data_IF_564921802087
#
_entry.id   IF_564921802087
#
_cell.length_a   1.000
_cell.length_b   1.000
_cell.length_c   1.000
_cell.angle_alpha   90.00
_cell.angle_beta   90.00
_cell.angle_gamma   90.00
#
_symmetry.space_group_name_H-M   'P 1'
#
loop_
_entity.id
_entity.type
_entity.pdbx_description
1 polymer ?
#
# COMPACT_ATOMS: atom_id res chain seq x y z
N UNK A 1 -8.85 -0.96 48.21
CA UNK A 1 -8.91 -1.98 48.01
C UNK A 1 -10.44 -1.99 46.79
N UNK A 2 -9.98 -2.95 45.84
CA UNK A 2 -8.63 -3.87 45.25
C UNK A 2 -8.58 -3.22 43.76
N UNK A 3 -7.23 -3.30 43.30
CA UNK A 3 -6.73 -2.79 41.86
C UNK A 3 -7.38 -3.99 41.08
N UNK A 4 -7.80 -5.58 41.66
CA UNK A 4 -7.47 -7.12 40.99
C UNK A 4 -9.44 -6.96 41.37
N UNK A 5 -10.18 -6.17 40.56
CA UNK A 5 -11.77 -6.60 40.77
C UNK A 5 -11.89 -7.43 39.25
N UNK A 6 -12.29 -8.60 39.47
CA UNK A 6 -12.90 -9.29 38.00
C UNK A 6 -13.53 -8.68 36.76
N UNK A 7 -14.26 -7.60 37.28
CA UNK A 7 -14.44 -6.97 35.69
C UNK A 7 -13.33 -6.03 34.97
N UNK A 8 -12.24 -5.66 35.70
CA UNK A 8 -11.01 -5.14 35.30
C UNK A 8 -10.41 -6.11 34.53
N UNK A 9 -10.46 -7.55 35.06
CA UNK A 9 -9.91 -8.29 33.96
C UNK A 9 -10.56 -9.17 33.10
N UNK A 10 -11.92 -9.04 33.14
CA UNK A 10 -12.44 -9.39 31.94
C UNK A 10 -12.22 -8.66 30.49
N UNK A 11 -12.52 -6.71 31.31
CA UNK A 11 -12.61 -5.75 30.67
C UNK A 11 -11.16 -5.36 29.72
N UNK A 12 -9.80 -6.06 30.47
CA UNK A 12 -8.49 -6.17 29.98
C UNK A 12 -8.58 -7.15 28.99
N UNK A 13 -8.83 -8.54 29.28
CA UNK A 13 -8.93 -9.85 27.83
C UNK A 13 -9.93 -9.38 26.98
N UNK A 14 -10.85 -8.42 27.08
CA UNK A 14 -11.85 -8.20 26.03
C UNK A 14 -11.11 -7.36 25.02
N UNK A 15 -10.55 -5.84 25.41
CA UNK A 15 -9.52 -5.59 25.22
C UNK A 15 -8.46 -6.17 24.55
N UNK A 16 -7.48 -7.39 24.76
CA UNK A 16 -6.69 -7.98 24.01
C UNK A 16 -7.18 -8.51 23.06
N UNK A 17 -8.33 -9.62 23.03
CA UNK A 17 -8.75 -10.01 22.19
C UNK A 17 -9.17 -8.96 20.69
N UNK A 18 -10.09 -7.73 21.36
CA UNK A 18 -10.35 -6.99 20.06
C UNK A 18 -8.77 -5.89 19.49
N UNK A 19 -8.25 -6.05 20.59
CA UNK A 19 -6.71 -5.45 19.37
C UNK A 19 -6.07 -6.44 18.65
N UNK A 20 -6.04 -7.80 19.10
CA UNK A 20 -5.62 -9.00 18.02
C UNK A 20 -6.44 -9.14 16.80
N UNK A 21 -7.59 -9.40 17.06
CA UNK A 21 -8.63 -8.85 15.28
C UNK A 21 -8.31 -7.32 14.93
N UNK A 22 -8.34 -6.22 15.54
CA UNK A 22 -7.96 -5.24 15.00
C UNK A 22 -6.85 -5.58 13.81
N UNK A 23 -5.73 -5.82 14.42
CA UNK A 23 -4.53 -6.41 13.59
C UNK A 23 -4.39 -7.00 12.74
N UNK A 24 -5.16 -8.31 13.35
CA UNK A 24 -5.67 -9.38 11.74
C UNK A 24 -6.05 -9.30 10.76
N UNK A 25 -7.36 -8.61 10.78
CA UNK A 25 -7.97 -8.05 9.96
C UNK A 25 -7.52 -7.49 8.66
N UNK A 26 -7.12 -6.10 8.78
CA UNK A 26 -6.51 -5.54 7.60
C UNK A 26 -5.12 -6.91 7.07
N UNK A 27 -4.07 -7.62 8.14
CA UNK A 27 -3.40 -8.46 7.31
C UNK A 27 -4.03 -9.39 6.50
N UNK A 28 -5.27 -9.80 7.07
CA UNK A 28 -6.43 -10.96 5.95
C UNK A 28 -6.53 -9.83 4.70
N UNK A 29 -7.14 -9.04 4.64
CA UNK A 29 -8.15 -8.39 4.04
C UNK A 29 -6.22 -7.57 2.89
N UNK A 30 -5.16 -7.44 3.23
CA UNK A 30 -4.35 -7.58 2.55
C UNK A 30 -3.96 -8.53 1.59
N UNK A 31 -4.13 -9.49 2.43
CA UNK A 31 -3.60 -10.93 1.44
C UNK A 31 -4.68 -11.56 0.58
N UNK A 32 -6.01 -11.42 0.85
CA UNK A 32 -7.24 -11.12 0.12
C UNK A 32 -6.82 -10.24 -1.41
N UNK A 33 -6.52 -9.29 -1.26
CA UNK A 33 -6.13 -8.13 -1.90
C UNK A 33 -4.85 -8.76 -2.89
N UNK A 34 -3.85 -9.47 -2.63
CA UNK A 34 -2.83 -9.96 -3.28
C UNK A 34 -2.98 -11.09 -4.18
N UNK A 35 -3.78 -12.24 -3.46
CA UNK A 35 -5.15 -13.31 -4.05
C UNK A 35 -5.62 -12.59 -5.25
N UNK A 36 -6.43 -12.00 -5.12
CA UNK A 36 -7.11 -10.90 -6.31
C UNK A 36 -6.44 -11.21 -7.32
N UNK A 37 -4.81 -9.91 -6.67
CA UNK A 37 -4.19 -9.04 -8.17
C UNK A 37 -3.78 -10.77 -8.70
N UNK A 38 -2.82 -12.02 -8.10
CA UNK A 38 -2.60 -12.98 -8.74
C UNK A 38 -3.82 -13.57 -9.80
N UNK A 39 -4.44 -13.50 -8.89
CA UNK A 39 -5.92 -13.91 -10.14
C UNK A 39 -6.11 -12.93 -10.88
N UNK A 40 -6.59 -11.88 -11.25
CA UNK A 40 -6.33 -11.06 -12.14
C UNK A 40 -5.55 -11.23 -13.37
N UNK A 41 -4.01 -11.12 -12.55
CA UNK A 41 -3.03 -11.04 -13.61
C UNK A 41 -2.87 -12.01 -14.28
N UNK A 42 -3.10 -13.79 -13.49
CA UNK A 42 -3.44 -14.66 -14.87
C UNK A 42 -4.72 -14.36 -15.55
N UNK A 43 -5.56 -14.14 -15.03
CA UNK A 43 -7.13 -14.13 -16.19
C UNK A 43 -6.57 -13.37 -17.63
N UNK A 44 -5.89 -12.53 -17.42
CA UNK A 44 -5.42 -11.65 -18.27
C UNK A 44 -4.23 -12.04 -18.86
N UNK A 45 -3.37 -13.15 -18.78
CA UNK A 45 -2.63 -13.49 -19.23
C UNK A 45 -2.96 -14.44 -20.15
N UNK A 46 -4.05 -15.52 -19.52
CA UNK A 46 -5.07 -16.40 -20.64
C UNK A 46 -5.79 -15.31 -21.51
N UNK A 47 -6.24 -14.45 -21.28
CA UNK A 47 -6.93 -14.47 -22.52
C UNK A 47 -6.07 -13.72 -23.65
N UNK A 48 -5.01 -12.99 -23.18
CA UNK A 48 -3.95 -12.48 -24.25
C UNK A 48 -3.52 -13.40 -24.97
N UNK A 49 -2.66 -14.78 -24.53
CA UNK A 49 -2.38 -15.63 -24.69
C UNK A 49 -3.70 -16.60 -25.81
N UNK A 50 -4.94 -16.21 -25.51
CA UNK A 50 -5.97 -17.00 -26.74
C UNK A 50 -6.11 -15.84 -27.89
N UNK A 51 -6.05 -14.34 -27.99
CA UNK A 51 -5.77 -13.59 -28.57
C UNK A 51 -4.61 -13.58 -29.61
N UNK A 52 -3.33 -13.79 -28.74
CA UNK A 52 -2.30 -14.52 -29.59
C UNK A 52 -2.37 -15.42 -30.22
N UNK A 53 -3.06 -16.48 -29.90
CA UNK A 53 -3.32 -18.08 -30.60
C UNK A 53 -4.20 -17.82 -32.00
N UNK A 54 -5.29 -17.38 -31.89
CA UNK A 54 -6.09 -16.42 -32.66
C UNK A 54 -5.82 -15.52 -33.45
N UNK A 55 -5.03 -14.69 -33.31
CA UNK A 55 -4.32 -13.52 -34.26
C UNK A 55 -3.22 -14.06 -35.02
N UNK A 56 -2.34 -15.55 -34.50
CA UNK A 56 -1.31 -16.26 -35.56
C UNK A 56 -2.31 -17.21 -36.23
N UNK A 57 -3.17 -17.91 -36.26
CA UNK A 57 -4.12 -18.58 -37.00
C UNK A 57 -4.64 -17.92 -38.07
N UNK A 58 -4.72 -16.46 -37.83
CA UNK A 58 -5.84 -15.43 -38.66
C UNK A 58 -4.74 -15.26 -39.50
N UNK A 59 -3.48 -14.73 -39.48
CA UNK A 59 -2.36 -14.31 -40.38
C UNK A 59 -1.90 -14.90 -41.16
N UNK A 60 -2.23 -14.21 -42.42
CA UNK A 60 -1.36 -14.92 -43.48
C UNK A 60 0.06 -15.50 -43.73
N UNK A 61 1.11 -14.95 -42.58
CA UNK A 61 2.38 -15.58 -42.17
C UNK A 61 2.57 -15.68 -40.72
N UNK A 62 2.31 -16.76 -40.14
CA UNK A 62 2.32 -17.20 -38.71
C UNK A 62 4.23 -17.11 -38.45
N UNK A 63 4.81 -17.34 -39.49
CA UNK A 63 6.28 -17.17 -39.20
C UNK A 63 6.71 -15.69 -38.71
N UNK A 64 6.22 -14.48 -39.36
CA UNK A 64 6.55 -13.43 -39.27
C UNK A 64 5.53 -13.05 -38.23
N UNK A 65 4.99 -13.28 -37.47
CA UNK A 65 3.51 -12.55 -36.41
C UNK A 65 4.58 -13.25 -35.33
N UNK A 66 5.16 -14.25 -35.04
CA UNK A 66 5.85 -14.79 -34.26
C UNK A 66 7.18 -14.61 -33.64
N UNK A 67 7.44 -14.07 -35.00
CA UNK A 67 9.02 -13.17 -34.43
C UNK A 67 8.53 -12.07 -33.83
N UNK A 68 7.37 -11.01 -33.81
CA UNK A 68 7.15 -9.80 -33.68
C UNK A 68 6.92 -10.39 -32.28
N UNK A 69 6.01 -11.09 -31.93
CA UNK A 69 5.63 -11.71 -30.31
C UNK A 69 7.06 -11.84 -29.54
N UNK A 70 7.81 -12.59 -30.47
CA UNK A 70 9.52 -12.60 -29.14
C UNK A 70 10.05 -11.35 -28.83
N UNK A 71 9.96 -10.01 -30.33
CA UNK A 71 10.36 -9.18 -29.94
C UNK A 71 9.68 -8.50 -29.04
N UNK A 72 8.89 -8.16 -28.14
CA UNK A 72 8.10 -7.28 -27.50
C UNK A 72 8.47 -7.40 -25.89
N UNK A 73 9.84 -7.17 -25.43
CA UNK A 73 10.02 -7.39 -24.03
C UNK A 73 9.45 -5.82 -23.21
N UNK A 74 8.86 -4.67 -24.49
CA UNK A 74 8.29 -3.64 -23.51
C UNK A 74 6.77 -4.13 -23.11
N UNK A 75 6.31 -5.40 -23.46
CA UNK A 75 5.06 -5.75 -23.19
C UNK A 75 4.89 -6.38 -21.44
N UNK A 76 5.68 -6.73 -21.06
CA UNK A 76 6.37 -7.52 -20.41
C UNK A 76 7.21 -6.88 -19.19
N UNK A 77 7.53 -5.87 -19.41
CA UNK A 77 7.95 -4.65 -18.45
C UNK A 77 7.18 -4.14 -18.02
N UNK A 78 6.10 -3.35 -19.11
CA UNK A 78 4.79 -2.95 -19.03
C UNK A 78 4.17 -3.18 -17.62
N UNK A 79 3.96 -4.68 -17.88
CA UNK A 79 3.32 -5.42 -17.00
C UNK A 79 3.52 -5.90 -15.38
N UNK A 80 4.45 -5.82 -15.36
CA UNK A 80 5.86 -5.69 -14.22
C UNK A 80 5.52 -4.73 -13.30
N UNK A 81 5.78 -3.29 -13.85
CA UNK A 81 5.14 -2.49 -13.21
C UNK A 81 4.42 -1.87 -13.17
N UNK A 82 3.09 -2.18 -13.77
CA UNK A 82 1.73 -2.03 -13.36
C UNK A 82 1.59 -3.31 -12.27
N UNK A 83 1.97 -4.39 -11.88
CA UNK A 83 1.95 -5.63 -10.47
C UNK A 83 2.56 -4.98 -9.70
N UNK A 84 3.92 -4.27 -10.29
CA UNK A 84 4.66 -4.14 -8.71
C UNK A 84 3.84 -2.89 -8.07
N UNK A 85 3.58 -1.65 -8.87
CA UNK A 85 2.52 -0.62 -8.45
C UNK A 85 1.04 -1.23 -7.98
N UNK A 86 0.40 -1.66 -8.15
CA UNK A 86 -0.43 -2.95 -7.49
C UNK A 86 -0.09 -3.59 -6.26
N UNK A 87 0.88 -4.10 -6.39
CA UNK A 87 1.33 -4.64 -4.82
C UNK A 87 1.74 -3.53 -3.67
N UNK A 88 2.55 -2.29 -4.46
CA UNK A 88 2.93 -0.80 -3.37
C UNK A 88 1.60 -1.01 -3.17
N UNK A 89 0.23 -0.24 -4.20
CA UNK A 89 -0.94 -0.17 -3.07
C UNK A 89 -1.76 -0.91 -2.03
N UNK A 90 -1.68 -2.02 -2.34
CA UNK A 90 -2.33 -2.90 -1.20
C UNK A 90 -1.30 -3.10 -0.17
N UNK A 91 0.16 -2.82 -0.23
CA UNK A 91 0.92 -2.35 0.53
C UNK A 91 0.28 -1.34 1.52
N UNK A 92 0.46 -0.15 0.62
CA UNK A 92 0.29 1.53 1.24
C UNK A 92 -1.37 1.57 2.15
N UNK A 93 -2.40 0.49 1.98
CA UNK A 93 -3.44 0.55 1.93
C UNK A 93 -3.70 -0.36 3.29
N UNK A 94 -3.11 -1.50 3.22
CA UNK A 94 -2.96 -2.16 4.82
C UNK A 94 -2.22 -1.67 5.63
N UNK A 95 -0.99 -0.81 5.52
CA UNK A 95 -0.41 0.30 6.19
C UNK A 95 -1.52 1.62 6.71
N UNK A 96 -1.82 1.50 6.05
CA UNK A 96 -3.23 2.89 6.22
C UNK A 96 -3.94 2.30 7.23
N UNK A 97 -4.89 1.18 7.21
CA UNK A 97 -5.72 0.44 7.92
C UNK A 97 -5.37 -0.16 9.72
N UNK A 98 -3.82 -0.47 9.57
CA UNK A 98 -2.96 -0.65 10.79
C UNK A 98 -2.68 0.76 11.73
N UNK A 99 -2.43 1.83 11.06
CA UNK A 99 -2.01 3.23 11.22
C UNK A 99 -3.42 3.31 12.08
N UNK A 100 -4.96 3.38 11.51
CA UNK A 100 -5.87 3.55 12.20
C UNK A 100 -6.68 2.93 13.39
N UNK A 101 -5.84 1.49 13.31
CA UNK A 101 -6.09 0.82 14.78
C UNK A 101 -5.06 1.26 15.63
N UNK A 102 -3.90 1.21 15.33
CA UNK A 102 -3.20 2.01 16.67
C UNK A 102 -3.38 3.95 16.83
N UNK A 103 -3.75 4.47 15.93
CA UNK A 103 -4.60 5.66 16.47
C UNK A 103 -5.84 5.55 17.57
N UNK A 104 -6.84 4.35 17.22
CA UNK A 104 -8.13 4.16 17.91
C UNK A 104 -8.01 3.83 18.96
N UNK A 105 -6.54 3.17 19.28
CA UNK A 105 -6.29 2.54 20.59
C UNK A 105 -5.18 3.91 21.48
N UNK A 106 -4.20 4.68 21.02
CA UNK A 106 -4.10 5.41 21.18
C UNK A 106 -5.04 6.67 21.68
N UNK A 107 -6.03 7.08 21.26
CA UNK A 107 -7.30 7.74 21.97
C UNK A 107 -7.96 6.96 23.24
N UNK A 108 -8.08 6.02 23.23
CA UNK A 108 -8.21 5.15 24.18
C UNK A 108 -7.15 5.43 25.13
N UNK A 109 -6.02 5.11 25.16
CA UNK A 109 -4.84 5.73 25.84
C UNK A 109 -4.91 7.02 26.83
N UNK A 110 -4.99 7.95 25.84
CA UNK A 110 -4.64 9.17 26.13
C UNK A 110 -6.37 9.73 27.07
N UNK A 111 -7.28 8.70 26.57
CA UNK A 111 -8.88 9.35 27.80
C UNK A 111 -8.56 8.34 29.07
N UNK A 112 -7.69 7.06 29.01
CA UNK A 112 -7.33 6.76 30.15
C UNK A 112 -6.37 7.72 31.16
N UNK A 113 -5.42 7.77 30.37
CA UNK A 113 -4.55 8.84 30.91
C UNK A 113 -4.99 10.00 31.19
N UNK A 114 -6.05 10.75 30.70
CA UNK A 114 -6.43 12.03 31.23
C UNK A 114 -7.50 11.88 32.61
N UNK A 115 -7.92 10.78 32.18
CA UNK A 115 -9.05 10.18 33.28
C UNK A 115 -8.49 9.80 34.99
N UNK A 116 -7.01 9.38 34.54
CA UNK A 116 -6.04 8.82 35.70
C UNK A 116 -5.74 10.07 36.63
N UNK A 117 -5.11 11.38 35.16
CA UNK A 117 -4.47 12.39 35.92
C UNK A 117 -5.77 13.50 36.60
N UNK A 118 -6.77 13.25 36.06
CA UNK A 118 -8.05 14.04 36.63
C UNK A 118 -7.98 13.42 37.82
N UNK A 119 -8.57 12.75 38.16
CA UNK A 119 -8.32 11.65 39.70
C UNK A 119 -7.22 12.19 40.37
N UNK A 120 -6.08 11.83 39.78
CA UNK A 120 -4.99 12.46 40.60
C UNK A 120 -5.15 14.05 41.50
N UNK A 121 -5.15 14.97 40.34
CA UNK A 121 -5.76 16.29 40.50
C UNK A 121 -6.96 16.50 41.24
N UNK A 122 -7.41 15.85 41.74
CA UNK A 122 -9.09 16.03 42.30
C UNK A 122 -8.40 15.77 44.09
N UNK A 123 -7.65 14.79 43.99
CA UNK A 123 -6.91 13.73 45.44
C UNK A 123 -5.39 14.20 45.58
N UNK A 124 -4.95 15.13 44.99
CA UNK A 124 -3.01 15.18 44.61
C UNK A 124 -3.08 16.30 46.25
N UNK A 125 -1.95 15.50 46.54
CA UNK A 125 -1.46 16.01 47.86
C UNK A 125 -0.48 17.47 47.19
N UNK A 126 -0.48 18.59 48.36
CA UNK A 126 0.33 19.92 48.07
C UNK A 126 1.64 19.37 47.39
N UNK A 127 1.98 19.78 45.90
CA UNK A 127 3.15 19.81 45.08
C UNK A 127 3.61 19.37 43.79
N UNK A 128 2.09 18.37 43.54
CA UNK A 128 1.94 17.66 42.36
C UNK A 128 2.17 18.37 40.75
N UNK A 129 1.90 19.46 40.67
CA UNK A 129 1.61 20.13 40.00
C UNK A 129 3.22 19.79 38.64
N UNK A 130 4.20 20.03 39.20
CA UNK A 130 5.62 19.78 38.33
C UNK A 130 5.52 18.51 37.63
N UNK A 131 4.84 17.57 38.35
CA UNK A 131 4.68 16.03 37.50
C UNK A 131 4.16 15.80 36.57
N UNK A 132 2.43 16.71 37.04
CA UNK A 132 1.49 17.16 35.79
C UNK A 132 1.86 17.65 34.53
N UNK A 133 2.91 18.62 35.15
CA UNK A 133 3.27 19.15 34.06
C UNK A 133 4.09 18.99 33.00
N UNK A 134 5.35 18.11 33.56
CA UNK A 134 6.16 17.18 32.84
C UNK A 134 5.35 16.34 32.05
N UNK A 135 4.31 15.23 32.32
CA UNK A 135 3.66 14.97 31.86
C UNK A 135 2.64 15.05 30.56
N UNK A 136 2.37 16.32 30.68
CA UNK A 136 1.35 16.84 29.53
C UNK A 136 3.04 16.86 28.57
N UNK A 137 4.02 17.59 28.86
CA UNK A 137 4.74 18.00 27.96
C UNK A 137 5.29 16.87 27.23
N UNK A 138 5.50 15.51 28.01
CA UNK A 138 5.56 14.24 27.55
C UNK A 138 4.41 13.47 26.34
N UNK A 139 3.70 13.95 27.10
CA UNK A 139 2.54 13.47 25.94
C UNK A 139 2.22 14.31 24.59
N UNK A 140 2.78 15.84 25.00
CA UNK A 140 2.94 16.80 23.58
C UNK A 140 4.07 16.23 22.79
N UNK A 141 5.35 15.96 23.36
CA UNK A 141 6.16 15.31 22.66
C UNK A 141 6.02 14.18 21.55
N UNK A 142 5.26 13.07 22.54
CA UNK A 142 5.04 11.79 21.52
C UNK A 142 3.95 12.07 20.57
N UNK A 143 2.84 13.02 20.79
CA UNK A 143 1.81 13.60 19.85
C UNK A 143 2.83 14.25 18.36
N UNK A 144 3.95 15.05 18.77
CA UNK A 144 4.76 16.05 17.69
C UNK A 144 5.56 14.87 16.52
N UNK A 145 6.11 13.65 17.49
CA UNK A 145 7.01 12.64 17.52
C UNK A 145 6.00 11.84 16.23
N UNK A 146 4.41 11.44 16.53
CA UNK A 146 3.88 10.62 15.67
C UNK A 146 3.34 11.41 14.36
N UNK A 147 3.22 12.30 14.39
CA UNK A 147 3.19 13.21 13.72
C UNK A 147 4.33 13.30 12.40
N UNK A 148 5.44 14.13 12.66
CA UNK A 148 6.24 13.22 11.74
C UNK A 148 6.96 12.38 11.13
N UNK A 149 6.62 11.32 12.09
CA UNK A 149 6.47 9.35 11.46
C UNK A 149 6.02 9.91 10.64
N UNK A 150 4.56 9.71 10.62
CA UNK A 150 3.64 10.00 9.71
C UNK A 150 3.79 11.02 8.59
N UNK A 151 4.23 11.91 8.52
CA UNK A 151 4.41 13.08 7.49
C UNK A 151 5.65 12.30 7.08
N UNK A 152 6.53 11.70 7.36
CA UNK A 152 8.29 11.37 6.56
C UNK A 152 7.37 9.89 5.74
N UNK A 153 6.37 8.91 6.27
CA UNK A 153 5.95 8.12 5.63
C UNK A 153 5.27 8.24 4.88
N UNK A 154 4.41 9.44 4.26
CA UNK A 154 3.31 10.10 3.62
C UNK A 154 4.21 10.61 2.19
N UNK A 155 5.23 11.28 2.57
CA UNK A 155 6.25 11.54 1.68
C UNK A 155 7.14 10.34 1.39
N UNK A 156 7.39 9.41 1.99
CA UNK A 156 7.68 7.92 1.21
C UNK A 156 7.15 7.39 0.07
N UNK A 157 5.89 7.63 0.19
CA UNK A 157 4.55 7.14 -0.04
C UNK A 157 4.75 7.99 -1.04
N UNK A 158 4.61 9.04 -1.46
CA UNK A 158 4.54 9.79 -2.94
C UNK A 158 5.65 10.19 -3.90
N UNK A 159 6.77 9.99 -3.23
CA UNK A 159 8.03 9.76 -3.88
C UNK A 159 8.07 8.12 -4.29
N UNK A 160 7.97 7.27 -3.74
CA UNK A 160 7.93 5.96 -4.47
C UNK A 160 6.74 6.01 -5.43
N UNK A 161 5.42 6.69 -5.53
CA UNK A 161 4.19 7.22 -6.40
C UNK A 161 4.86 7.74 -7.47
N UNK A 162 5.52 8.61 -7.37
CA UNK A 162 6.47 9.89 -8.60
C UNK A 162 7.41 8.59 -9.32
N UNK A 163 8.04 8.20 -8.66
CA UNK A 163 9.16 6.98 -9.00
C UNK A 163 8.55 5.74 -10.48
N UNK A 164 7.31 5.68 -10.22
CA UNK A 164 6.23 4.75 -10.58
C UNK A 164 5.44 4.84 -11.72
N UNK A 165 5.51 6.47 -12.24
CA UNK A 165 4.55 7.48 -12.88
C UNK A 165 5.45 7.88 -13.84
N UNK A 166 6.98 8.17 -13.72
CA UNK A 166 8.19 8.11 -14.46
C UNK A 166 8.32 7.37 -15.37
N UNK A 167 8.57 5.94 -14.21
CA UNK A 167 8.81 4.61 -15.11
C UNK A 167 7.92 4.47 -16.06
N UNK A 168 6.83 4.66 -16.03
CA UNK A 168 5.47 4.27 -16.93
C UNK A 168 5.35 5.23 -17.98
N UNK A 169 5.87 6.71 -17.81
CA UNK A 169 6.45 7.68 -18.82
C UNK A 169 7.22 7.02 -19.66
N UNK A 170 8.82 6.82 -19.24
CA UNK A 170 9.49 6.07 -20.16
C UNK A 170 9.21 4.93 -20.93
N UNK A 171 8.80 4.07 -20.21
CA UNK A 171 7.97 3.13 -20.87
C UNK A 171 7.18 3.50 -21.99
N UNK A 172 6.42 4.34 -21.94
CA UNK A 172 5.65 4.75 -22.72
C UNK A 172 6.17 5.42 -23.93
N UNK A 173 6.78 6.20 -23.72
CA UNK A 173 8.04 7.13 -25.07
C UNK A 173 8.85 5.98 -25.59
N UNK A 174 9.25 4.93 -25.29
CA UNK A 174 10.13 3.89 -25.81
C UNK A 174 9.10 3.35 -26.36
N UNK A 175 7.83 3.07 -25.99
CA UNK A 175 6.95 2.15 -27.22
C UNK A 175 6.64 3.15 -28.11
N UNK A 176 6.27 3.92 -27.97
CA UNK A 176 5.78 5.17 -29.39
C UNK A 176 7.15 4.95 -30.04
N UNK A 177 8.33 5.14 -29.69
CA UNK A 177 9.34 5.13 -30.45
C UNK A 177 9.69 3.58 -31.29
N UNK A 178 9.48 2.22 -30.71
CA UNK A 178 9.64 1.63 -31.68
C UNK A 178 8.43 1.38 -32.42
N UNK A 179 7.06 1.70 -32.15
CA UNK A 179 6.22 2.06 -33.42
C UNK A 179 6.37 2.73 -34.53
N UNK A 180 6.88 4.13 -34.01
CA UNK A 180 7.52 4.77 -35.31
C UNK A 180 8.85 4.56 -35.99
N UNK A 181 9.83 3.79 -35.27
CA UNK A 181 10.63 3.17 -36.57
C UNK A 181 10.16 2.18 -37.38
N UNK A 182 8.92 1.36 -36.30
CA UNK A 182 8.52 0.12 -37.19
C UNK A 182 7.56 0.78 -38.43
N UNK A 183 6.74 1.80 -38.01
CA UNK A 183 6.22 2.65 -39.47
C UNK A 183 7.41 3.47 -40.29
N UNK A 184 8.55 3.99 -39.93
CA UNK A 184 9.42 4.32 -41.11
C UNK A 184 9.91 3.08 -42.28
N UNK A 185 10.52 2.02 -41.30
CA UNK A 185 10.71 0.74 -41.94
C UNK A 185 9.80 0.56 -43.10
N UNK A 186 8.41 0.13 -42.57
CA UNK A 186 7.81 -0.48 -43.46
C UNK A 186 7.46 0.51 -44.71
N UNK A 187 7.43 1.98 -44.36
CA UNK A 187 7.25 2.68 -45.49
C UNK A 187 8.21 3.08 -46.36
N UNK A 188 9.67 2.51 -46.24
CA UNK A 188 10.30 2.43 -46.66
C UNK A 188 10.28 1.42 -47.82
N UNK A 189 10.22 0.29 -47.04
CA UNK A 189 9.98 -0.76 -48.32
C UNK A 189 8.78 -0.85 -49.46
N UNK A 190 7.59 -0.40 -48.96
CA UNK A 190 7.23 -0.09 -50.05
C UNK A 190 7.18 0.99 -51.53
N UNK A 191 8.41 2.34 -50.70
CA UNK A 191 8.99 2.75 -52.02
C UNK A 191 10.71 2.15 -52.72
N UNK A 192 10.62 0.84 -52.37
CA UNK A 192 11.64 0.20 -52.74
C UNK A 192 10.93 -0.90 -54.26
N UNK A 193 9.81 -1.32 -54.12
CA UNK A 193 8.75 -2.20 -55.30
C UNK A 193 8.33 -1.57 -56.14
#
# INVERSE_FOLDING_TARGET
MSVFAPEKFAADYQSGIAAWFAIARPAIQGFEAVVELNLQATKTALAEYEDKLKGAFNSNNPAASFAQQVAAPQEATGKAVSYSRHLFDIAVSTQAEWQKVVHAQYEQADKRLKDVLGELTKHAPAGSAPVVAALNSALSAASAAADSVRAATGQAIEAAQSSFEAAGETAARSAKQTAAAARKEAAARESSE
#
